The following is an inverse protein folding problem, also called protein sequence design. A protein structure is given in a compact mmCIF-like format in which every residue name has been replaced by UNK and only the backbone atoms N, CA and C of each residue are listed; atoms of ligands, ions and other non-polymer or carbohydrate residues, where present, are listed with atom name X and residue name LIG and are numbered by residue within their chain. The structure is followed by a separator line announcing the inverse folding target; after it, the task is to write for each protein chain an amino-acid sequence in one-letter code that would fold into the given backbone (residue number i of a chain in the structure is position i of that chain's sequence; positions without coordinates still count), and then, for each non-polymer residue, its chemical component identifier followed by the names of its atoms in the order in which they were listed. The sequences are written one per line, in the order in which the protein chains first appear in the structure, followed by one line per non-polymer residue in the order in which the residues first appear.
data_IF_325377307178
#
_entry.id   IF_325377307178
#
_cell.length_a   1.000
_cell.length_b   1.000
_cell.length_c   1.000
_cell.angle_alpha   90.00
_cell.angle_beta   90.00
_cell.angle_gamma   90.00
#
_symmetry.space_group_name_H-M   'P 1'
#
loop_
_entity.id
_entity.type
_entity.pdbx_description
1 polymer ?
#
# COMPACT_ATOMS: atom_id res chain seq x y z
N UNK A 1 20.85 -72.35 48.71
CA UNK A 1 21.58 -71.85 47.05
C UNK A 1 20.57 -70.85 46.99
N UNK A 2 20.94 -69.63 46.81
CA UNK A 2 20.75 -68.20 45.52
C UNK A 2 19.26 -67.72 45.94
N UNK A 3 18.93 -66.77 46.14
CA UNK A 3 19.58 -65.44 46.65
C UNK A 3 18.64 -64.42 47.13
N UNK A 4 18.69 -64.26 48.72
CA UNK A 4 19.10 -62.99 48.71
C UNK A 4 18.87 -61.80 47.65
N UNK A 5 18.55 -60.44 47.76
CA UNK A 5 18.87 -59.24 48.07
C UNK A 5 18.46 -57.77 47.13
N UNK A 6 18.33 -56.60 47.82
CA UNK A 6 17.72 -55.57 47.42
C UNK A 6 16.60 -54.95 46.79
N UNK A 7 15.63 -54.66 47.52
CA UNK A 7 15.40 -53.22 47.68
C UNK A 7 16.11 -52.18 47.13
N UNK A 8 16.18 -51.28 46.05
CA UNK A 8 17.03 -50.20 45.55
C UNK A 8 15.53 -49.57 45.33
N UNK A 9 14.96 -48.10 45.78
CA UNK A 9 14.63 -47.26 45.60
C UNK A 9 15.17 -46.57 44.24
N UNK A 10 14.72 -46.64 43.13
CA UNK A 10 14.23 -45.71 42.51
C UNK A 10 13.24 -45.11 41.62
N UNK A 11 12.91 -43.84 42.04
CA UNK A 11 12.02 -43.12 41.23
C UNK A 11 12.72 -42.81 39.88
N UNK A 12 11.84 -42.90 38.74
CA UNK A 12 11.70 -42.44 37.66
C UNK A 12 10.29 -42.41 37.36
N UNK A 13 10.11 -40.84 37.71
CA UNK A 13 8.65 -40.14 36.79
C UNK A 13 8.18 -40.51 35.56
N UNK A 14 7.49 -41.33 35.32
CA UNK A 14 6.16 -41.00 34.02
C UNK A 14 5.49 -40.13 34.58
N UNK A 15 5.83 -38.32 34.19
CA UNK A 15 4.83 -37.60 34.12
C UNK A 15 4.34 -37.84 32.40
N UNK A 16 2.96 -37.61 32.28
CA UNK A 16 2.04 -36.93 31.54
C UNK A 16 1.94 -37.34 29.82
N UNK A 17 0.98 -37.82 30.01
CA UNK A 17 0.38 -37.47 28.44
C UNK A 17 -1.03 -37.48 28.37
N UNK A 18 -1.33 -36.07 29.36
CA UNK A 18 -2.61 -35.72 28.79
C UNK A 18 -3.29 -34.77 27.84
N UNK A 19 -3.59 -35.73 26.64
CA UNK A 19 -4.46 -34.63 25.99
C UNK A 19 -5.11 -33.56 26.54
N UNK A 20 -4.86 -32.25 25.74
CA UNK A 20 -5.63 -31.50 26.03
C UNK A 20 -7.21 -31.72 24.89
N UNK A 21 -8.12 -32.04 24.92
CA UNK A 21 -9.64 -32.18 24.77
C UNK A 21 -9.75 -30.97 24.43
N UNK A 22 -10.21 -30.40 23.84
CA UNK A 22 -10.69 -28.64 23.27
C UNK A 22 -12.11 -28.87 23.45
N UNK A 23 -12.19 -28.02 25.16
CA UNK A 23 -13.29 -27.81 25.86
C UNK A 23 -13.30 -26.57 27.04
N UNK A 24 -13.80 -25.41 26.77
CA UNK A 24 -14.30 -24.21 27.04
C UNK A 24 -13.34 -23.91 28.83
N UNK A 25 -12.98 -23.17 28.97
CA UNK A 25 -12.49 -22.25 29.63
C UNK A 25 -10.69 -22.04 30.24
N UNK A 26 -10.32 -20.71 29.96
CA UNK A 26 -9.22 -20.26 30.01
C UNK A 26 -8.59 -19.57 28.55
N UNK A 27 -9.79 -19.02 27.80
CA UNK A 27 -9.57 -18.13 26.53
C UNK A 27 -8.73 -16.98 28.05
N UNK A 28 -7.37 -16.61 26.91
CA UNK A 28 -6.80 -15.50 27.65
C UNK A 28 -7.73 -13.98 28.06
N UNK A 29 -7.88 -13.35 28.75
CA UNK A 29 -8.89 -12.59 28.97
C UNK A 29 -8.36 -11.57 28.57
N UNK A 30 -6.84 -11.27 29.22
CA UNK A 30 -5.53 -10.09 29.54
C UNK A 30 -4.68 -10.75 28.66
N UNK A 31 -3.19 -9.49 28.22
CA UNK A 31 -2.06 -10.05 28.43
C UNK A 31 -1.15 -9.11 29.31
N UNK A 32 -0.43 -9.59 30.03
CA UNK A 32 0.50 -8.65 30.87
C UNK A 32 1.32 -8.01 30.04
N UNK A 33 1.66 -7.37 28.64
CA UNK A 33 2.65 -6.95 28.23
C UNK A 33 1.48 -6.26 26.89
N UNK A 34 0.18 -6.14 27.59
CA UNK A 34 -1.04 -5.19 26.33
C UNK A 34 -1.58 -4.52 27.48
N UNK A 35 -0.98 -3.17 27.14
CA UNK A 35 -1.82 -2.00 28.90
C UNK A 35 -2.51 -0.86 27.97
N UNK A 36 -3.49 -0.78 28.45
CA UNK A 36 -4.62 0.48 28.16
C UNK A 36 -3.59 1.44 28.13
N UNK A 37 -4.12 2.36 26.95
CA UNK A 37 -3.23 3.59 26.39
C UNK A 37 -2.06 3.35 25.50
N UNK A 38 -2.14 2.16 25.02
CA UNK A 38 -0.69 1.41 23.52
C UNK A 38 -1.78 1.70 22.71
N UNK A 39 -1.38 1.97 21.76
CA UNK A 39 -2.31 2.33 20.08
C UNK A 39 -2.72 1.32 19.91
N UNK A 40 -1.89 -0.12 20.26
CA UNK A 40 -2.52 -1.33 19.63
C UNK A 40 -3.56 -1.67 20.09
N UNK A 41 -3.57 -1.07 21.82
CA UNK A 41 -4.59 -2.02 22.93
C UNK A 41 -5.74 -2.47 22.28
N UNK A 42 -6.36 -1.66 21.57
CA UNK A 42 -8.40 -2.04 21.34
C UNK A 42 -8.07 -2.68 20.42
N UNK A 43 -6.95 -2.43 19.06
CA UNK A 43 -7.56 -3.52 18.23
C UNK A 43 -6.87 -4.94 18.22
N UNK A 44 -6.03 -5.19 19.72
CA UNK A 44 -5.16 -6.63 19.81
C UNK A 44 -6.63 -7.29 20.54
N UNK A 45 -7.07 -6.33 21.91
CA UNK A 45 -8.33 -6.73 22.36
C UNK A 45 -9.32 -7.38 21.54
N UNK A 46 -10.04 -6.17 20.61
CA UNK A 46 -10.95 -6.66 19.54
C UNK A 46 -11.05 -8.01 18.73
N UNK A 47 -9.72 -8.16 18.19
CA UNK A 47 -9.13 -9.48 17.49
C UNK A 47 -9.15 -10.56 18.90
N UNK A 48 -8.91 -10.38 20.37
CA UNK A 48 -8.56 -11.37 20.52
C UNK A 48 -10.34 -11.84 21.58
N UNK A 49 -11.29 -11.12 21.72
CA UNK A 49 -12.81 -11.27 22.01
C UNK A 49 -13.18 -11.64 20.95
N UNK A 50 -12.79 -11.83 19.20
CA UNK A 50 -13.22 -12.74 18.56
C UNK A 50 -12.69 -13.88 18.21
N UNK A 51 -11.48 -14.48 19.28
CA UNK A 51 -10.91 -15.57 18.69
C UNK A 51 -10.16 -15.20 17.81
N UNK A 52 -9.85 -14.17 17.30
CA UNK A 52 -9.00 -14.51 15.99
C UNK A 52 -7.16 -14.62 16.56
N UNK A 53 -7.18 -13.55 17.56
CA UNK A 53 -5.42 -13.95 17.79
C UNK A 53 -5.56 -14.42 19.22
N UNK A 54 -4.54 -15.12 19.13
CA UNK A 54 -3.94 -15.92 21.14
C UNK A 54 -2.80 -15.48 20.81
N UNK A 55 -2.56 -15.84 22.77
CA UNK A 55 -1.22 -14.99 23.13
C UNK A 55 -0.25 -16.16 22.63
N UNK A 56 1.41 -16.08 23.03
CA UNK A 56 2.17 -16.52 22.54
C UNK A 56 3.15 -17.56 23.62
N UNK A 57 1.78 -17.29 25.00
CA UNK A 57 2.64 -18.11 26.28
C UNK A 57 0.51 -18.91 26.47
N UNK A 58 1.32 -19.72 27.37
CA UNK A 58 -0.42 -20.78 27.85
C UNK A 58 -0.52 -19.71 28.97
N UNK A 59 -1.49 -19.30 28.94
CA UNK A 59 -2.02 -18.49 30.14
C UNK A 59 -1.91 -19.08 31.76
N UNK A 60 -1.18 -18.37 32.91
CA UNK A 60 -1.66 -18.58 33.93
C UNK A 60 -2.75 -17.14 35.00
N UNK A 61 -3.51 -17.91 35.08
CA UNK A 61 -5.00 -17.40 35.74
C UNK A 61 -5.18 -16.30 34.67
N UNK A 62 -5.88 -16.84 33.68
CA UNK A 62 -6.72 -16.10 32.62
C UNK A 62 -5.24 -14.73 32.37
N UNK A 63 -4.06 -14.84 32.62
CA UNK A 63 -2.80 -13.87 31.99
C UNK A 63 -2.09 -14.53 31.12
N UNK A 64 -2.06 -14.10 29.67
CA UNK A 64 -1.01 -14.61 28.88
C UNK A 64 0.08 -13.57 28.59
N UNK A 65 0.92 -14.16 27.43
CA UNK A 65 1.63 -12.87 27.12
C UNK A 65 1.39 -12.54 24.87
N UNK A 66 1.39 -11.49 24.82
CA UNK A 66 0.53 -11.25 23.38
C UNK A 66 2.00 -10.95 22.61
N UNK A 67 3.31 -10.47 23.10
CA UNK A 67 4.68 -10.31 22.42
C UNK A 67 4.44 -9.31 21.03
N UNK A 68 3.71 -8.48 21.39
CA UNK A 68 3.72 -6.57 20.21
C UNK A 68 4.47 -7.08 20.00
N UNK A 69 5.57 -6.63 19.92
CA UNK A 69 7.17 -6.39 19.27
C UNK A 69 7.10 -7.78 18.81
N UNK A 70 7.52 -8.97 18.30
CA UNK A 70 7.80 -9.67 18.10
C UNK A 70 7.54 -9.70 16.50
N UNK A 71 8.32 -10.38 15.66
CA UNK A 71 7.63 -10.38 14.38
C UNK A 71 7.09 -11.80 13.96
N UNK A 72 6.00 -11.56 12.97
CA UNK A 72 5.22 -12.58 12.31
C UNK A 72 5.81 -13.43 11.35
N UNK A 73 5.27 -14.66 11.62
CA UNK A 73 5.55 -15.71 10.53
C UNK A 73 4.89 -16.00 9.67
N UNK A 74 4.99 -16.63 8.53
CA UNK A 74 3.50 -16.64 7.71
C UNK A 74 3.18 -17.73 8.33
N UNK A 75 2.51 -18.80 8.81
CA UNK A 75 2.04 -19.76 9.49
C UNK A 75 1.31 -18.67 10.25
N UNK A 76 1.56 -17.90 11.31
CA UNK A 76 0.99 -17.14 12.15
C UNK A 76 0.14 -16.13 11.15
N UNK A 77 0.47 -15.77 10.57
CA UNK A 77 -0.13 -14.32 9.51
C UNK A 77 -1.30 -15.18 9.21
N UNK A 78 -1.23 -16.61 8.18
CA UNK A 78 -2.56 -17.28 7.60
C UNK A 78 -3.12 -17.97 8.86
N UNK A 79 -2.89 -18.38 9.79
CA UNK A 79 -3.79 -18.78 10.87
C UNK A 79 -4.61 -17.13 11.09
N UNK A 80 -4.40 -16.24 11.07
CA UNK A 80 -5.07 -15.20 11.35
C UNK A 80 -5.86 -15.32 10.30
N UNK A 81 -5.69 -15.11 9.32
CA UNK A 81 -5.75 -14.80 8.16
C UNK A 81 -7.54 -15.44 7.83
N UNK A 82 -6.84 -17.17 8.08
CA UNK A 82 -8.32 -18.14 8.01
C UNK A 82 -8.98 -18.05 8.82
N UNK A 83 -8.80 -17.68 10.22
CA UNK A 83 -9.94 -17.56 11.48
C UNK A 83 -10.76 -16.09 10.70
N UNK A 84 -10.43 -15.45 10.42
CA UNK A 84 -11.05 -13.93 10.02
C UNK A 84 -12.07 -14.09 9.01
N UNK A 85 -11.81 -15.37 7.66
CA UNK A 85 -12.78 -15.04 6.51
C UNK A 85 -12.71 -16.44 6.05
N UNK A 86 -11.94 -17.39 6.60
CA UNK A 86 -12.37 -18.43 5.61
C UNK A 86 -11.77 -19.78 6.78
N UNK A 87 -13.03 -19.61 8.20
CA UNK A 87 -12.87 -20.74 9.18
C UNK A 87 -13.53 -22.04 8.80
N UNK A 88 -14.58 -22.17 8.00
CA UNK A 88 -15.37 -23.34 6.98
C UNK A 88 -14.44 -24.31 6.83
N UNK A 89 -13.45 -23.42 6.18
CA UNK A 89 -12.37 -24.37 5.44
C UNK A 89 -11.05 -25.06 6.07
N UNK A 90 -10.96 -24.64 7.33
CA UNK A 90 -9.80 -24.93 8.81
C UNK A 90 -10.17 -26.37 8.80
N UNK A 91 -9.70 -27.71 8.40
CA UNK A 91 -9.76 -28.54 8.56
C UNK A 91 -8.82 -29.45 9.53
N UNK A 92 -8.93 -30.18 10.52
CA UNK A 92 -7.85 -30.86 10.87
C UNK A 92 -6.96 -31.76 10.30
N UNK A 93 -5.52 -31.93 10.02
CA UNK A 93 -4.45 -33.07 9.37
C UNK A 93 -3.75 -33.13 10.90
N UNK A 94 -4.13 -34.68 10.81
CA UNK A 94 -3.65 -35.62 11.41
C UNK A 94 -2.03 -35.65 11.20
N UNK A 95 -0.85 -35.62 12.36
CA UNK A 95 0.44 -35.61 12.42
C UNK A 95 0.82 -34.72 11.37
N UNK A 96 0.72 -33.47 10.99
CA UNK A 96 0.65 -32.44 10.14
C UNK A 96 2.08 -32.05 10.93
N UNK A 97 3.77 -31.91 9.84
CA UNK A 97 4.73 -31.66 10.13
C UNK A 97 4.99 -30.28 10.87
N UNK A 98 3.55 -29.16 10.64
CA UNK A 98 3.61 -27.96 11.46
C UNK A 98 2.16 -27.66 11.80
N UNK A 99 2.11 -26.81 13.21
CA UNK A 99 0.84 -26.45 13.44
C UNK A 99 0.18 -25.54 12.39
N UNK A 100 0.57 -24.92 11.85
CA UNK A 100 -0.12 -23.84 10.58
C UNK A 100 -0.42 -24.73 9.52
N UNK A 101 0.00 -26.18 9.32
CA UNK A 101 -0.46 -26.75 7.93
C UNK A 101 -2.21 -26.87 7.72
N UNK A 102 -3.32 -26.92 8.75
CA UNK A 102 -4.82 -26.91 8.62
C UNK A 102 -4.72 -25.25 7.98
N UNK A 103 -4.80 -24.15 8.56
CA UNK A 103 -4.53 -23.10 7.71
C UNK A 103 -3.88 -22.50 6.29
N UNK A 104 -3.17 -23.25 6.19
CA UNK A 104 -2.35 -22.91 4.89
C UNK A 104 -3.46 -23.97 3.84
N UNK A 105 -3.61 -25.01 4.02
CA UNK A 105 -4.63 -25.51 3.32
C UNK A 105 -6.22 -24.77 3.17
N UNK A 106 -6.05 -24.11 4.36
CA UNK A 106 -7.98 -23.15 4.36
C UNK A 106 -7.47 -22.66 3.25
N UNK A 107 -6.00 -21.54 3.70
CA UNK A 107 -6.35 -20.52 3.29
C UNK A 107 -5.47 -20.74 1.20
N UNK A 108 -5.51 -21.72 1.03
CA UNK A 108 -5.22 -22.10 -0.30
C UNK A 108 -6.40 -22.38 -1.19
N UNK A 109 -7.18 -23.53 -0.32
CA UNK A 109 -8.56 -23.72 -0.58
C UNK A 109 -9.67 -22.67 -0.61
N UNK A 110 -9.94 -21.53 -0.15
CA UNK A 110 -10.50 -20.46 -0.14
C UNK A 110 -10.12 -19.52 -1.44
N UNK A 111 -8.81 -19.62 -1.56
CA UNK A 111 -8.54 -18.89 -2.63
C UNK A 111 -7.75 -17.38 -1.70
N UNK A 112 -7.44 -17.10 -0.89
CA UNK A 112 -6.53 -16.40 -0.06
C UNK A 112 -5.46 -16.05 -0.13
N UNK A 113 -4.32 -17.52 -0.89
CA UNK A 113 -3.08 -17.82 -1.31
C UNK A 113 -3.73 -18.62 -2.32
N UNK A 114 -1.90 -18.72 -3.09
CA UNK A 114 -2.02 -19.71 -4.25
C UNK A 114 -0.68 -20.36 -3.45
N UNK A 115 -0.93 -21.54 -3.64
CA UNK A 115 0.23 -22.52 -3.44
C UNK A 115 1.50 -22.49 -4.56
N UNK A 116 1.74 -21.73 -5.36
CA UNK A 116 2.88 -21.60 -6.42
C UNK A 116 3.50 -20.38 -5.79
N UNK A 117 3.01 -19.32 -5.07
CA UNK A 117 3.60 -18.35 -4.64
C UNK A 117 4.18 -18.79 -3.08
N UNK A 118 3.18 -19.25 -2.13
CA UNK A 118 3.67 -19.62 -1.07
C UNK A 118 4.02 -20.85 -0.42
N UNK A 119 4.62 -21.58 -0.16
CA UNK A 119 5.20 -22.66 0.24
C UNK A 119 4.14 -22.95 1.63
N UNK A 120 4.47 -24.63 1.65
CA UNK A 120 3.48 -25.41 2.93
C UNK A 120 5.00 -25.63 4.13
N UNK A 121 5.64 -25.57 3.44
CA UNK A 121 6.69 -26.38 4.17
C UNK A 121 6.73 -25.61 5.33
N UNK A 122 7.25 -26.78 6.60
CA UNK A 122 7.68 -26.10 7.61
C UNK A 122 8.64 -25.26 7.74
N UNK A 123 9.76 -24.68 6.72
CA UNK A 123 10.59 -23.74 6.85
C UNK A 123 10.06 -22.67 6.66
N UNK A 124 8.99 -22.67 5.64
CA UNK A 124 8.11 -21.49 5.06
C UNK A 124 7.47 -20.54 6.48
N UNK A 125 6.65 -21.60 6.48
CA UNK A 125 5.72 -21.57 7.98
C UNK A 125 6.24 -20.88 8.96
N UNK A 126 7.40 -20.78 9.48
CA UNK A 126 8.12 -20.77 9.94
C UNK A 126 9.07 -19.48 10.14
N UNK A 127 9.07 -19.03 9.22
CA UNK A 127 10.06 -17.99 7.81
C UNK A 127 9.02 -16.56 8.85
N UNK A 128 9.97 -15.13 8.71
CA UNK A 128 9.11 -13.99 8.86
C UNK A 128 8.04 -13.97 7.50
N UNK A 129 7.14 -13.14 7.08
CA UNK A 129 6.17 -12.90 6.23
C UNK A 129 6.84 -11.41 5.40
N UNK A 130 6.90 -11.13 4.58
CA UNK A 130 7.30 -9.69 4.37
C UNK A 130 6.03 -9.16 4.03
N UNK A 131 5.90 -7.51 3.63
CA UNK A 131 5.15 -6.48 3.87
C UNK A 131 4.29 -6.51 2.53
N UNK A 132 5.30 -7.02 1.66
CA UNK A 132 4.43 -7.39 0.12
C UNK A 132 3.31 -8.77 0.50
N UNK A 133 3.96 -10.09 0.68
CA UNK A 133 3.11 -10.95 0.44
C UNK A 133 1.81 -10.48 2.00
N UNK A 134 1.68 -9.89 2.42
CA UNK A 134 1.11 -9.26 3.79
C UNK A 134 -0.26 -8.69 3.04
N UNK A 135 0.38 -7.93 1.57
CA UNK A 135 -0.35 -6.85 1.02
C UNK A 135 -1.51 -7.32 0.57
N UNK A 136 -0.76 -8.55 -0.52
CA UNK A 136 -1.39 -9.47 -1.38
C UNK A 136 -2.62 -10.52 -0.21
N UNK A 137 -2.09 -11.08 0.74
CA UNK A 137 -3.05 -11.22 1.40
C UNK A 137 -4.24 -10.54 2.22
N UNK A 138 -3.83 -9.27 2.66
CA UNK A 138 -4.80 -8.25 2.79
C UNK A 138 -5.85 -7.92 1.75
N UNK A 139 -5.43 -7.81 0.83
CA UNK A 139 -6.31 -7.82 -0.58
C UNK A 139 -7.24 -8.48 -0.63
N UNK A 140 -6.79 -9.95 -0.54
CA UNK A 140 -7.64 -11.02 -0.61
C UNK A 140 -8.90 -11.42 0.17
N UNK A 141 -7.95 -10.88 1.64
CA UNK A 141 -8.87 -10.74 2.74
C UNK A 141 -9.98 -9.65 2.56
N UNK A 142 -9.98 -8.54 2.17
CA UNK A 142 -11.04 -7.05 1.71
C UNK A 142 -12.32 -7.91 1.05
N UNK A 143 -11.20 -8.74 -0.13
CA UNK A 143 -12.21 -9.34 -1.00
C UNK A 143 -13.28 -10.42 -0.24
N UNK A 144 -12.98 -11.87 0.23
CA UNK A 144 -13.29 -12.72 0.98
C UNK A 144 -14.27 -11.77 2.09
N UNK A 145 -13.94 -10.43 2.36
CA UNK A 145 -14.81 -9.88 3.46
C UNK A 145 -16.37 -9.50 2.50
N UNK A 146 -15.82 -9.07 1.31
CA UNK A 146 -16.87 -8.47 0.25
C UNK A 146 -16.62 -7.06 0.08
N UNK A 147 -15.78 -6.72 0.25
CA UNK A 147 -14.82 -5.04 -0.22
C UNK A 147 -14.14 -5.37 -1.21
N UNK A 148 -14.37 -4.46 -2.59
CA UNK A 148 -13.71 -4.61 -3.57
C UNK A 148 -12.86 -3.02 -3.22
N UNK A 149 -11.71 -3.15 -3.41
CA UNK A 149 -10.41 -2.31 -2.96
C UNK A 149 -10.10 -1.79 -4.53
N UNK A 150 -10.65 -0.06 -4.28
CA UNK A 150 -10.19 0.93 -5.36
C UNK A 150 -8.44 1.35 -5.43
N UNK A 151 -8.00 1.64 -6.40
CA UNK A 151 -6.74 2.04 -7.32
C UNK A 151 -7.00 3.26 -7.03
N UNK A 152 -5.98 4.26 -5.87
CA UNK A 152 -5.88 5.33 -5.71
C UNK A 152 -4.80 5.82 -7.03
N UNK A 153 -5.38 6.80 -8.63
CA UNK A 153 -4.43 7.03 -9.06
C UNK A 153 -3.17 7.76 -8.56
N UNK A 154 -2.15 7.51 -8.86
CA UNK A 154 -0.44 8.03 -8.61
C UNK A 154 -0.43 7.61 -7.35
N UNK A 155 -0.64 6.82 -6.43
CA UNK A 155 -0.14 6.41 -5.37
C UNK A 155 0.84 5.89 -4.77
N UNK A 156 1.20 5.52 -6.31
CA UNK A 156 2.39 4.70 -6.27
C UNK A 156 4.34 6.05 -5.57
N UNK A 157 3.44 7.25 -6.09
CA UNK A 157 4.21 8.69 -5.78
C UNK A 157 4.29 8.74 -3.75
N UNK A 158 3.67 8.37 -3.36
CA UNK A 158 3.73 7.54 -1.69
C UNK A 158 4.85 7.00 -1.15
N UNK A 159 5.48 6.34 -2.05
CA UNK A 159 5.80 4.95 -1.97
C UNK A 159 7.21 5.04 -2.62
N UNK A 160 8.30 5.84 -1.69
CA UNK A 160 9.82 6.11 -2.63
C UNK A 160 10.52 4.39 -3.16
N UNK A 161 10.61 3.62 -2.12
CA UNK A 161 11.16 2.21 -2.39
C UNK A 161 9.94 1.23 -3.45
N UNK A 162 8.88 1.85 -4.15
CA UNK A 162 8.05 0.92 -4.86
C UNK A 162 8.44 0.36 -6.05
N UNK A 163 9.90 0.60 -7.07
CA UNK A 163 11.00 0.09 -7.45
C UNK A 163 11.45 -1.69 -6.63
N UNK A 164 11.13 -1.85 -5.30
CA UNK A 164 11.96 -2.64 -4.78
C UNK A 164 10.67 -3.86 -4.76
N UNK A 165 9.57 -3.36 -4.86
CA UNK A 165 8.18 -4.41 -4.97
C UNK A 165 7.91 -5.36 -6.43
N UNK A 166 8.15 -6.85 -5.64
CA UNK A 166 8.33 -7.66 -6.83
C UNK A 166 6.52 -7.64 -7.40
N UNK A 167 7.13 -7.57 -9.45
CA UNK A 167 6.23 -7.03 -9.94
C UNK A 167 4.98 -8.02 -9.62
N UNK A 168 4.70 -9.44 -9.68
CA UNK A 168 3.69 -9.68 -9.36
C UNK A 168 2.64 -9.64 -8.36
N UNK A 169 3.03 -8.65 -7.00
CA UNK A 169 2.67 -8.03 -6.23
C UNK A 169 2.19 -6.49 -5.93
N UNK A 170 2.71 -5.92 -7.18
CA UNK A 170 2.76 -4.24 -7.56
C UNK A 170 0.67 -4.08 -7.03
N UNK A 171 0.39 -4.75 -8.08
CA UNK A 171 -1.32 -4.38 -8.00
C UNK A 171 -1.51 -4.52 -6.49
N UNK A 172 -1.62 -5.79 -5.55
CA UNK A 172 -1.72 -5.65 -4.35
C UNK A 172 -0.86 -4.50 -3.34
N UNK A 173 -0.17 -4.56 -3.41
CA UNK A 173 0.89 -3.12 -2.44
C UNK A 173 -0.29 -1.88 -3.33
N UNK A 174 -0.51 -1.63 -4.01
CA UNK A 174 -1.22 -0.22 -4.97
C UNK A 174 -2.23 -0.18 -4.09
N UNK A 175 -2.88 -1.22 -4.61
CA UNK A 175 -4.77 -1.36 -3.73
C UNK A 175 -4.64 -1.22 -1.88
N UNK A 176 -3.51 -2.17 -1.50
CA UNK A 176 -3.57 -1.90 0.05
C UNK A 176 -2.88 -0.76 0.70
N UNK A 177 -2.63 0.30 -0.13
CA UNK A 177 -2.21 1.76 0.31
C UNK A 177 -3.04 2.64 -0.49
N UNK A 178 -3.58 2.35 -1.37
CA UNK A 178 -4.90 3.58 -1.78
C UNK A 178 -5.83 3.17 -0.66
N UNK A 179 -6.20 2.23 -0.06
CA UNK A 179 -7.16 2.24 0.63
C UNK A 179 -6.91 2.37 2.23
N UNK A 180 -5.45 2.76 2.46
CA UNK A 180 -5.07 2.64 3.85
C UNK A 180 -5.21 1.10 4.42
N UNK A 181 -5.24 0.61 4.14
CA UNK A 181 -4.93 -0.93 4.60
C UNK A 181 -3.43 -1.24 5.39
N UNK A 182 -2.45 -0.56 4.54
CA UNK A 182 -0.84 -0.30 4.79
C UNK A 182 -0.13 1.00 4.76
N UNK A 183 0.62 1.71 5.09
CA UNK A 183 0.90 2.61 5.05
C UNK A 183 2.52 2.85 5.13
N UNK A 184 3.28 3.15 4.32
CA UNK A 184 4.95 3.73 4.54
C UNK A 184 5.57 4.52 5.80
N UNK A 185 6.32 3.97 6.27
CA UNK A 185 7.21 4.13 7.36
C UNK A 185 7.06 6.20 6.96
N UNK A 186 7.83 6.85 7.98
CA UNK A 186 7.89 8.12 8.48
C UNK A 186 8.80 8.51 7.22
N UNK A 187 9.27 7.92 6.34
CA UNK A 187 10.25 8.44 5.26
C UNK A 187 9.64 8.15 3.86
N UNK A 188 8.10 7.94 3.87
CA UNK A 188 7.68 7.24 3.09
C UNK A 188 8.00 5.85 2.37
N UNK A 189 8.60 5.35 2.98
CA UNK A 189 8.83 3.43 2.51
C UNK A 189 8.41 3.02 2.91
N UNK A 190 8.05 1.69 2.02
CA UNK A 190 7.01 0.45 1.90
C UNK A 190 7.89 -0.36 3.08
N UNK A 191 8.92 -0.45 2.48
CA UNK A 191 9.94 -1.53 3.34
C UNK A 191 9.41 -3.20 2.97
N UNK A 192 9.31 -3.51 1.18
CA UNK A 192 8.51 -4.37 0.94
C UNK A 192 8.71 -6.16 1.69
N UNK A 193 10.41 -6.02 2.11
CA UNK A 193 10.46 -7.02 2.57
C UNK A 193 10.50 -7.25 3.85
N UNK A 194 10.40 -6.12 4.87
CA UNK A 194 10.47 -5.91 6.47
C UNK A 194 9.46 -6.33 6.39
N UNK A 195 9.26 -7.59 7.53
CA UNK A 195 7.50 -8.23 7.99
C UNK A 195 7.24 -7.15 9.18
N UNK A 196 5.73 -6.66 9.84
CA UNK A 196 5.28 -6.22 10.74
C UNK A 196 5.21 -7.02 11.78
N UNK A 197 5.09 -6.18 13.06
CA UNK A 197 5.47 -6.32 14.15
C UNK A 197 3.97 -7.34 14.43
N UNK A 198 3.87 -8.16 15.95
CA UNK A 198 2.30 -8.34 15.89
C UNK A 198 1.47 -7.10 16.11
N UNK A 199 2.35 -6.22 16.94
CA UNK A 199 0.80 -4.85 17.21
C UNK A 199 0.41 -4.62 15.54
N UNK A 200 1.28 -4.58 15.21
CA UNK A 200 0.93 -3.92 13.29
C UNK A 200 -0.17 -5.08 12.76
N UNK A 201 0.15 -6.38 12.97
CA UNK A 201 -0.50 -6.93 12.00
C UNK A 201 -2.51 -7.18 13.04
N UNK A 202 -2.44 -6.99 14.32
CA UNK A 202 -3.63 -6.76 14.65
C UNK A 202 -4.30 -5.46 14.05
N UNK A 203 -3.43 -4.82 13.97
CA UNK A 203 -3.86 -3.08 13.39
C UNK A 203 -4.39 -3.07 12.17
N UNK A 204 -3.73 -3.78 11.33
CA UNK A 204 -3.91 -3.77 9.72
C UNK A 204 -5.51 -4.53 9.49
N UNK A 205 -5.24 -6.33 10.16
CA UNK A 205 -6.38 -6.50 10.42
C UNK A 205 -8.05 -6.33 10.70
N UNK A 206 -7.56 -5.62 11.63
CA UNK A 206 -8.69 -4.54 12.18
C UNK A 206 -9.31 -3.39 11.39
N UNK A 207 -7.84 -2.92 10.19
CA UNK A 207 -8.29 -2.33 9.50
C UNK A 207 -9.29 -3.28 7.95
N UNK A 208 -8.82 -4.00 7.69
CA UNK A 208 -8.94 -4.84 6.91
C UNK A 208 -10.80 -5.36 6.79
N UNK A 209 -10.83 -5.60 8.56
CA UNK A 209 -12.23 -5.91 8.46
C UNK A 209 -13.26 -4.43 9.19
N UNK A 210 -12.38 -3.28 9.01
CA UNK A 210 -13.62 -2.17 8.82
C UNK A 210 -14.08 -2.08 10.13
N UNK A 211 -13.33 -2.87 11.16
CA UNK A 211 -13.45 -2.22 12.88
C UNK A 211 -12.70 -1.36 13.33
N UNK A 212 -11.81 -0.77 12.66
CA UNK A 212 -11.36 0.72 13.15
C UNK A 212 -11.31 1.74 11.83
N UNK A 213 -11.25 2.74 11.60
CA UNK A 213 -11.39 3.56 10.69
C UNK A 213 -9.84 3.87 9.88
N UNK A 214 -9.92 3.45 8.76
CA UNK A 214 -8.66 3.14 7.88
C UNK A 214 -7.88 4.88 8.13
N UNK A 215 -6.66 4.60 7.79
CA UNK A 215 -6.02 6.59 7.57
C UNK A 215 -6.29 6.90 6.23
N UNK A 216 -6.96 8.13 6.12
CA UNK A 216 -7.13 8.72 4.75
C UNK A 216 -5.83 8.58 4.24
N UNK A 217 -5.88 8.75 2.48
CA UNK A 217 -4.74 8.11 2.04
C UNK A 217 -4.67 8.97 0.89
N UNK A 218 -3.65 10.38 0.87
CA UNK A 218 -3.81 11.67 -0.28
C UNK A 218 -2.70 11.31 -0.87
N UNK A 219 -2.80 11.27 -1.89
CA UNK A 219 -1.68 11.29 -3.15
C UNK A 219 -0.96 12.65 -3.28
N UNK A 220 0.67 12.24 -3.17
CA UNK A 220 1.88 13.35 -2.96
C UNK A 220 2.24 13.04 -4.59
N UNK A 221 1.89 14.01 -5.10
CA UNK A 221 2.43 14.40 -6.27
C UNK A 221 4.10 14.63 -6.44
N UNK A 222 4.82 13.95 -6.98
CA UNK A 222 6.14 14.71 -7.46
C UNK A 222 6.00 16.21 -7.60
N UNK A 223 6.84 17.26 -6.90
CA UNK A 223 6.46 18.41 -6.44
C UNK A 223 5.42 18.87 -6.05
N UNK A 224 4.72 18.70 -5.31
CA UNK A 224 3.69 18.81 -4.06
C UNK A 224 4.37 18.25 -3.01
N UNK A 225 5.59 18.83 -2.54
CA UNK A 225 6.54 18.76 -1.16
C UNK A 225 5.31 18.43 -0.06
N UNK A 226 5.21 16.89 -0.03
CA UNK A 226 4.51 17.27 1.18
C UNK A 226 5.13 17.26 2.85
N UNK A 227 4.18 17.92 3.79
CA UNK A 227 5.19 18.32 4.86
C UNK A 227 6.31 17.91 5.48
N UNK A 228 6.85 16.88 5.32
CA UNK A 228 7.46 16.00 6.66
C UNK A 228 7.95 17.16 7.11
N UNK A 229 7.22 17.95 8.47
CA UNK A 229 8.07 19.19 8.85
C UNK A 229 8.69 20.15 8.88
N UNK A 230 8.23 20.69 7.58
CA UNK A 230 8.17 21.91 6.97
C UNK A 230 6.88 22.84 6.83
N UNK A 231 6.54 23.55 7.27
CA UNK A 231 5.55 24.48 6.37
C UNK A 231 5.87 25.50 5.86
N UNK A 232 6.32 25.21 4.42
CA UNK A 232 5.91 25.92 3.27
C UNK A 232 4.33 26.45 2.61
N UNK A 233 3.82 27.09 3.39
CA UNK A 233 2.37 27.54 2.85
C UNK A 233 2.25 27.56 1.17
N UNK A 234 1.77 26.78 0.78
CA UNK A 234 1.01 27.20 -0.44
C UNK A 234 0.40 28.09 -0.64
N UNK A 235 1.26 29.35 -1.67
CA UNK A 235 0.80 30.74 -1.52
C UNK A 235 -0.82 30.43 -1.59
N UNK A 236 -1.65 31.63 -1.64
CA UNK A 236 -2.60 31.84 -1.96
C UNK A 236 -2.91 32.16 -3.46
N UNK A 237 -3.98 31.38 -4.35
CA UNK A 237 -4.11 31.44 -5.50
C UNK A 237 -3.71 33.25 -6.19
N UNK A 238 -3.37 32.97 -7.24
CA UNK A 238 -3.06 34.48 -8.07
C UNK A 238 -3.33 35.24 -9.52
N UNK A 239 -3.17 35.96 -9.83
CA UNK A 239 -3.04 36.06 -11.32
C UNK A 239 -1.86 35.61 -11.62
N UNK A 240 -1.40 34.50 -12.88
CA UNK A 240 -0.16 34.17 -13.32
C UNK A 240 -0.39 34.89 -15.03
N UNK A 241 1.12 35.42 -15.32
CA UNK A 241 0.81 35.94 -16.78
C UNK A 241 2.10 35.14 -17.77
N UNK A 242 1.53 34.98 -18.88
CA UNK A 242 2.91 34.47 -19.74
C UNK A 242 3.79 34.87 -20.42
N UNK A 243 3.74 36.37 -20.06
CA UNK A 243 4.88 37.24 -20.47
C UNK A 243 5.66 37.65 -18.89
N UNK A 244 5.11 37.18 -17.86
CA UNK A 244 5.75 37.26 -16.88
C UNK A 244 7.01 36.15 -16.54
N UNK A 245 8.33 36.47 -16.58
CA UNK A 245 9.07 35.52 -16.36
C UNK A 245 9.72 34.63 -14.75
N UNK A 246 9.23 35.38 -14.22
CA UNK A 246 9.49 35.76 -12.60
C UNK A 246 8.23 35.27 -11.67
N UNK A 247 7.30 34.57 -12.54
CA UNK A 247 6.31 33.95 -12.04
C UNK A 247 6.48 32.85 -11.44
N UNK A 248 5.79 32.57 -10.20
CA UNK A 248 5.75 31.34 -9.51
C UNK A 248 5.97 29.89 -10.45
N UNK A 249 5.32 28.62 -9.81
CA UNK A 249 4.85 27.42 -10.03
C UNK A 249 3.59 27.48 -10.16
N UNK A 250 2.85 27.26 -11.19
CA UNK A 250 1.43 27.26 -10.90
C UNK A 250 0.54 26.45 -9.88
N UNK A 251 -0.06 27.14 -9.29
CA UNK A 251 -1.27 25.81 -8.27
C UNK A 251 -2.65 26.54 -9.21
N UNK A 252 -3.61 24.83 -8.45
CA UNK A 252 -4.59 24.74 -9.25
C UNK A 252 -5.35 26.39 -8.47
N UNK A 253 -6.70 27.07 -8.61
CA UNK A 253 -7.25 28.40 -8.34
C UNK A 253 -6.55 29.21 -9.05
N UNK A 254 -5.29 29.19 -9.24
CA UNK A 254 -4.59 30.25 -10.26
C UNK A 254 -5.25 31.15 -11.77
N UNK A 255 -5.50 32.17 -11.48
CA UNK A 255 -5.69 32.97 -13.02
C UNK A 255 -4.79 33.06 -13.59
N UNK A 256 -4.52 32.30 -15.01
CA UNK A 256 -3.50 32.08 -15.80
C UNK A 256 -4.00 33.35 -17.29
N UNK A 257 -2.92 34.36 -17.15
CA UNK A 257 -3.30 35.20 -18.46
C UNK A 257 -2.16 34.66 -19.90
N UNK A 258 -3.07 34.06 -20.53
CA UNK A 258 -2.19 33.47 -21.79
C UNK A 258 -1.50 34.77 -22.53
N UNK A 259 -1.09 34.29 -23.63
CA UNK A 259 -0.16 34.91 -24.83
C UNK A 259 -0.76 35.67 -25.46
N UNK A 260 -2.54 35.38 -25.60
CA UNK A 260 -3.52 35.66 -26.31
C UNK A 260 -4.22 36.79 -25.22
N UNK A 261 -3.97 37.24 -24.07
CA UNK A 261 -4.63 37.93 -22.90
C UNK A 261 -5.95 36.96 -22.68
N UNK A 262 -5.77 35.74 -23.17
CA UNK A 262 -6.82 34.88 -22.16
C UNK A 262 -6.55 34.78 -20.90
N UNK A 263 -8.09 34.92 -20.14
CA UNK A 263 -7.79 34.79 -18.74
C UNK A 263 -8.32 32.87 -18.55
N UNK A 264 -7.50 32.12 -17.92
CA UNK A 264 -8.11 30.93 -17.54
C UNK A 264 -7.67 30.91 -16.23
N UNK A 265 -8.90 29.98 -15.21
CA UNK A 265 -8.30 29.53 -14.22
C UNK A 265 -7.82 27.85 -14.36
N UNK A 266 -6.77 28.13 -13.55
CA UNK A 266 -6.32 26.71 -13.39
C UNK A 266 -6.92 25.67 -12.63
N UNK A 267 -7.04 24.39 -13.28
CA UNK A 267 -8.05 23.35 -12.47
C UNK A 267 -6.77 22.16 -12.53
N UNK A 268 -7.00 21.29 -11.31
CA UNK A 268 -5.56 20.45 -11.30
C UNK A 268 -7.11 18.87 -11.66
N UNK A 269 -6.24 17.87 -12.73
CA UNK A 269 -7.04 16.78 -13.24
C UNK A 269 -6.16 15.85 -13.30
N UNK A 270 -6.16 14.97 -12.87
CA UNK A 270 -4.85 13.82 -12.61
C UNK A 270 -3.76 14.02 -11.90
N UNK A 271 -3.96 14.95 -11.36
CA UNK A 271 -2.90 15.04 -10.39
C UNK A 271 -1.74 16.25 -11.12
N UNK A 272 -1.99 16.88 -12.42
CA UNK A 272 -0.90 17.56 -12.62
C UNK A 272 -2.70 19.32 -13.05
N UNK A 273 -1.66 20.39 -12.51
CA UNK A 273 -2.09 21.52 -12.75
C UNK A 273 -2.10 22.43 -14.38
N UNK A 274 -3.38 22.70 -15.07
CA UNK A 274 -3.52 22.88 -16.44
C UNK A 274 -3.86 21.65 -17.49
N UNK A 275 -3.78 20.51 -16.70
CA UNK A 275 -3.98 19.17 -17.74
C UNK A 275 -5.08 19.65 -18.54
N UNK A 276 -5.42 19.38 -19.59
CA UNK A 276 -5.92 19.69 -20.89
C UNK A 276 -6.73 21.09 -21.08
N UNK A 277 -6.28 22.14 -20.92
CA UNK A 277 -6.47 23.69 -20.57
C UNK A 277 -6.20 24.20 -22.01
N UNK A 278 -5.16 23.50 -22.50
CA UNK A 278 -4.46 24.25 -23.49
C UNK A 278 -3.40 24.87 -23.48
N UNK A 279 -2.78 25.20 -22.33
CA UNK A 279 -2.00 26.33 -21.87
C UNK A 279 -0.79 25.53 -22.04
N UNK A 280 0.36 26.51 -21.93
CA UNK A 280 2.06 26.47 -21.58
C UNK A 280 2.00 27.49 -20.43
N UNK A 281 1.74 26.53 -19.74
CA UNK A 281 2.35 27.47 -18.01
C UNK A 281 3.53 27.98 -17.71
N UNK A 282 5.00 27.15 -18.50
CA UNK A 282 6.17 27.27 -18.15
C UNK A 282 6.72 27.93 -19.00
N UNK A 283 6.51 28.14 -20.38
CA UNK A 283 8.01 28.69 -21.42
C UNK A 283 8.19 30.09 -21.38
N UNK A 284 8.96 30.84 -20.63
CA UNK A 284 9.80 32.26 -21.16
C UNK A 284 9.75 32.29 -19.27
N UNK A 285 9.60 31.13 -18.45
CA UNK A 285 10.38 31.28 -16.84
C UNK A 285 11.50 31.15 -17.26
N UNK A 286 12.31 32.21 -16.11
CA UNK A 286 13.49 32.72 -16.18
C UNK A 286 14.28 31.52 -15.54
N UNK A 287 15.20 31.21 -15.37
CA UNK A 287 16.41 30.52 -15.22
C UNK A 287 17.39 31.25 -14.36
N UNK A 288 18.26 30.69 -12.92
CA UNK A 288 18.85 31.66 -12.08
C UNK A 288 20.14 32.59 -12.85
N UNK A 289 20.55 32.05 -14.10
CA UNK A 289 21.36 32.40 -15.16
C UNK A 289 20.62 33.53 -16.13
N UNK A 290 19.26 33.95 -15.89
CA UNK A 290 18.86 34.87 -16.58
C UNK A 290 18.56 34.32 -18.35
N UNK A 291 18.11 33.11 -18.90
CA UNK A 291 18.05 32.15 -19.91
C UNK A 291 16.58 32.03 -19.67
N UNK A 292 15.50 32.03 -20.83
CA UNK A 292 13.99 31.76 -20.72
C UNK A 292 14.00 30.16 -20.72
N UNK A 293 13.61 29.85 -20.15
CA UNK A 293 12.97 28.14 -20.55
C UNK A 293 12.14 27.99 -21.59
N UNK A 294 12.65 27.19 -22.45
CA UNK A 294 11.88 26.69 -24.29
C UNK A 294 11.70 24.87 -23.94
N UNK A 295 11.36 24.87 -25.20
CA UNK A 295 10.70 23.28 -25.28
C UNK A 295 12.12 22.47 -25.84
N UNK A 296 12.15 21.61 -24.97
CA UNK A 296 13.37 20.63 -24.87
C UNK A 296 14.21 20.84 -23.70
N UNK A 297 14.36 21.93 -23.26
CA UNK A 297 14.96 22.31 -21.91
C UNK A 297 14.45 21.31 -20.49
N UNK A 298 15.85 21.96 -19.87
CA UNK A 298 15.54 20.97 -18.60
C UNK A 298 14.95 21.82 -17.48
N UNK A 299 14.67 21.55 -16.70
CA UNK A 299 13.52 22.02 -15.21
C UNK A 299 14.78 22.62 -14.44
N UNK A 300 14.38 24.11 -14.00
CA UNK A 300 15.00 24.21 -12.84
C UNK A 300 14.20 24.72 -11.27
N UNK A 301 15.25 25.23 -10.21
CA UNK A 301 14.22 25.70 -9.18
C UNK A 301 13.82 27.29 -9.63
N UNK A 302 12.33 27.20 -9.45
CA UNK A 302 11.79 28.60 -9.93
C UNK A 302 11.00 29.03 -8.00
N UNK A 303 11.49 29.72 -7.78
CA UNK A 303 11.18 30.53 -6.05
C UNK A 303 11.42 29.85 -4.87
N UNK A 304 12.23 29.27 -5.40
CA UNK A 304 12.56 27.96 -3.77
C UNK A 304 12.00 26.76 -3.79
N UNK A 305 11.02 26.52 -5.03
CA UNK A 305 10.39 25.26 -5.16
C UNK A 305 11.52 24.27 -6.28
N UNK A 306 11.94 23.23 -6.24
CA UNK A 306 12.77 22.16 -6.79
C UNK A 306 11.85 21.51 -7.06
N UNK A 307 10.52 21.40 -7.37
CA UNK A 307 9.66 20.57 -8.10
C UNK A 307 9.94 20.00 -9.70
N UNK A 308 10.48 20.53 -10.24
CA UNK A 308 10.96 20.37 -11.59
C UNK A 308 12.08 20.07 -11.83
N UNK A 309 13.17 20.43 -10.95
CA UNK A 309 14.53 20.72 -11.15
C UNK A 309 15.51 18.81 -11.86
N UNK A 310 15.62 19.00 -12.97
CA UNK A 310 16.51 18.11 -13.73
C UNK A 310 15.41 17.73 -14.37
N UNK A 311 14.41 17.90 -14.62
CA UNK A 311 13.14 16.99 -15.31
C UNK A 311 13.22 17.34 -16.73
N UNK A 312 13.03 17.24 -17.81
CA UNK A 312 12.38 17.47 -18.74
C UNK A 312 11.38 18.22 -19.60
N UNK A 313 11.19 19.83 -19.90
CA UNK A 313 10.10 20.26 -20.57
C UNK A 313 9.71 20.34 -21.93
N UNK A 314 8.65 19.95 -22.08
CA UNK A 314 8.10 20.21 -23.67
C UNK A 314 6.64 20.59 -23.43
N UNK A 315 7.17 21.31 -24.76
CA UNK A 315 5.24 21.52 -25.51
C UNK A 315 4.76 21.05 -26.70
N UNK A 316 3.60 20.67 -26.23
CA UNK A 316 2.36 19.81 -27.06
C UNK A 316 2.19 20.65 -28.67
N UNK A 317 3.04 20.43 -30.04
CA UNK A 317 3.02 20.74 -31.02
C UNK A 317 1.66 21.05 -31.38
N UNK A 318 0.36 20.17 -31.05
CA UNK A 318 -0.71 20.26 -31.86
C UNK A 318 -1.55 20.92 -31.44
N UNK A 319 -1.52 21.22 -29.63
CA UNK A 319 -2.17 21.50 -28.73
C UNK A 319 -1.86 22.80 -27.96
N UNK A 320 -0.94 23.20 -27.75
CA UNK A 320 0.23 24.53 -27.56
C UNK A 320 0.35 24.35 -25.60
N UNK A 321 -0.14 22.61 -25.25
CA UNK A 321 -0.13 22.60 -23.81
C UNK A 321 1.60 22.23 -23.28
N UNK A 322 1.93 22.97 -22.52
CA UNK A 322 3.36 23.06 -22.39
C UNK A 322 3.58 22.57 -20.56
N UNK A 323 4.26 20.93 -20.23
CA UNK A 323 4.52 20.60 -19.20
C UNK A 323 5.76 19.97 -19.12
N UNK A 324 6.37 19.46 -17.53
CA UNK A 324 7.13 18.81 -17.64
C UNK A 324 7.14 17.11 -18.02
N UNK A 325 8.63 16.31 -18.55
CA UNK A 325 7.67 14.98 -18.27
C UNK A 325 7.22 14.67 -17.63
N UNK A 326 7.34 14.41 -16.33
CA UNK A 326 6.33 13.86 -15.09
C UNK A 326 5.41 13.98 -15.54
N UNK A 327 5.14 15.24 -15.78
CA UNK A 327 3.05 15.28 -15.71
C UNK A 327 2.93 15.16 -16.81
N UNK A 328 3.91 14.78 -17.59
CA UNK A 328 3.61 14.25 -19.19
C UNK A 328 3.15 12.56 -18.88
N UNK A 329 4.70 11.90 -17.92
CA UNK A 329 4.05 10.82 -17.67
C UNK A 329 2.94 10.45 -17.31
N UNK A 330 2.57 11.32 -16.30
CA UNK A 330 0.89 11.20 -14.94
C UNK A 330 0.13 11.46 -16.27
N UNK A 331 -0.35 12.59 -16.99
CA UNK A 331 -1.24 12.70 -17.63
C UNK A 331 -1.39 11.54 -18.97
N UNK A 332 -0.41 10.97 -19.42
CA UNK A 332 -0.35 9.77 -19.80
C UNK A 332 -0.95 8.42 -19.45
N UNK A 333 -0.39 8.41 -18.24
CA UNK A 333 -1.02 7.25 -17.04
C UNK A 333 -2.98 7.20 -16.89
N UNK A 334 -3.07 8.52 -16.56
CA UNK A 334 -4.35 8.76 -16.32
C UNK A 334 -5.13 8.84 -17.78
N UNK A 335 -4.39 9.08 -18.32
CA UNK A 335 -5.49 8.96 -19.94
C UNK A 335 -6.05 7.44 -19.99
N UNK A 336 -4.77 6.63 -19.82
CA UNK A 336 -4.71 5.21 -20.08
C UNK A 336 -5.67 4.53 -19.28
N UNK A 337 -5.28 4.80 -18.44
CA UNK A 337 -6.75 4.29 -17.18
C UNK A 337 -8.18 4.48 -17.34
N UNK A 338 -8.89 5.70 -17.86
CA UNK A 338 -9.72 6.39 -18.55
C UNK A 338 -9.63 5.27 -19.53
N UNK A 339 -9.17 4.82 -20.68
CA UNK A 339 -9.40 4.70 -21.85
C UNK A 339 -9.38 2.59 -22.04
N UNK A 340 -8.79 2.14 -20.50
CA UNK A 340 -8.81 0.52 -20.37
C UNK A 340 -9.93 0.48 -20.05
N UNK A 341 -11.28 1.36 -19.38
CA UNK A 341 -12.41 1.05 -18.96
C UNK A 341 -13.43 1.02 -20.17
N UNK A 342 -12.61 1.34 -21.47
CA UNK A 342 -13.88 1.08 -22.58
C UNK A 342 -13.41 -0.35 -23.10
N UNK A 343 -14.23 -1.75 -22.66
CA UNK A 343 -14.43 -2.43 -23.38
C UNK A 343 -14.33 -2.94 -25.11
N UNK A 344 -14.84 -1.95 -25.99
CA UNK A 344 -15.10 -1.67 -27.08
C UNK A 344 -14.68 -0.56 -27.64
N UNK A 345 -13.78 -0.11 -28.09
CA UNK A 345 -13.32 0.80 -28.57
C UNK A 345 -13.45 0.88 -30.20
N UNK A 346 -13.22 1.81 -30.54
CA UNK A 346 -13.47 2.15 -32.18
C UNK A 346 -11.97 2.58 -32.57
N UNK A 347 -11.70 2.15 -34.04
CA UNK A 347 -10.44 2.99 -34.65
C UNK A 347 -10.84 4.28 -34.98
N UNK A 348 -9.11 5.07 -33.85
CA UNK A 348 -9.24 6.65 -33.63
C UNK A 348 -9.91 6.69 -32.69
N UNK A 349 -10.86 6.11 -31.95
CA UNK A 349 -11.37 6.80 -30.81
C UNK A 349 -10.23 6.89 -29.56
N UNK A 350 -10.57 8.29 -29.43
CA UNK A 350 -9.85 9.08 -28.29
C UNK A 350 -10.42 8.91 -26.63
N UNK A 351 -9.42 9.17 -25.81
CA UNK A 351 -9.25 9.15 -24.50
C UNK A 351 -8.22 10.46 -24.55
N UNK A 352 -8.82 11.69 -23.30
CA UNK A 352 -8.16 12.78 -22.84
C UNK A 352 -7.51 13.25 -24.81
N UNK A 353 -6.66 13.75 -24.77
CA UNK A 353 -6.27 14.52 -25.99
C UNK A 353 -5.20 13.75 -26.32
N UNK A 354 -4.70 12.80 -25.66
CA UNK A 354 -3.18 12.37 -26.48
C UNK A 354 -3.21 10.21 -26.68
N UNK A 355 -4.58 10.10 -25.86
CA UNK A 355 -4.36 8.86 -25.96
C UNK A 355 -5.47 8.30 -26.83
N UNK A 356 -5.28 7.20 -27.76
CA UNK A 356 -5.91 6.86 -29.16
C UNK A 356 -5.97 5.64 -29.02
N UNK A 357 -7.06 4.95 -29.58
CA UNK A 357 -7.34 3.90 -30.02
C UNK A 357 -7.00 3.44 -31.62
N UNK A 358 -5.87 2.09 -31.32
CA UNK A 358 -5.62 1.91 -32.96
C UNK A 358 -6.32 -0.03 -32.97
N UNK A 359 -7.14 -0.13 -33.87
CA UNK A 359 -7.70 -1.41 -33.91
C UNK A 359 -6.24 -2.46 -35.03
N UNK A 360 -5.77 -1.64 -35.86
CA UNK A 360 -4.30 -2.53 -36.18
C UNK A 360 -3.57 -3.01 -35.40
N UNK A 361 -3.49 -2.54 -34.38
CA UNK A 361 -2.53 -2.89 -33.31
C UNK A 361 -3.37 -3.37 -32.35
N UNK A 362 -4.61 -3.14 -31.63
CA UNK A 362 -5.53 -3.31 -30.82
C UNK A 362 -5.57 -2.72 -29.52
N UNK A 363 -4.50 -1.56 -29.50
CA UNK A 363 -4.04 -1.31 -28.31
C UNK A 363 -3.99 0.53 -27.99
N UNK A 364 -4.64 1.38 -27.28
CA UNK A 364 -4.63 2.52 -26.73
C UNK A 364 -2.90 3.05 -26.72
N UNK A 365 -2.59 4.22 -27.45
CA UNK A 365 -1.44 4.71 -28.38
C UNK A 365 -1.23 5.80 -27.62
N UNK A 366 -0.47 6.36 -26.55
CA UNK A 366 0.10 7.60 -26.61
C UNK A 366 0.48 8.55 -27.56
N UNK A 367 0.38 9.68 -28.11
CA UNK A 367 0.12 10.57 -29.05
C UNK A 367 0.56 12.00 -28.81
N UNK A 368 1.04 12.41 -27.09
CA UNK A 368 1.44 13.39 -26.93
C UNK A 368 3.44 13.43 -26.93
N UNK A 369 3.68 14.34 -26.36
CA UNK A 369 5.09 14.53 -26.65
C UNK A 369 5.39 13.22 -25.61
#
# INVERSE_FOLDING_TARGET
MKKLLYAIVTIIVIASVLMPVYGANGTAVTFSDVKSGQWFYNDVMTLTGKGIITGVTTPVNGVGKYDPQGTVTLGQFLAMSTRLVAEEYIKSVPNAEHWAVPNYRAAVESGLIQSSDFKGTKEALNAPISREDMAYILVNIAKANGEELEETYGITHNIKDFYKVESKKSDAVIKAYSNGLLVGDDKRNFNPQQSLTRAEVATVFCRVMNYTKRPEVTVKWPGTDDPGTGTTKKREPMVLRYDDPDRPLPIAGDTFIDKNGNKIVLTETGGVVGYGQGLDLYSGKKYPNGELLVDGDIGSEYHGDSTYMGDFYYVDKKTGEGHFRSDWLDIADYELKLAVKNKNPKDGQKVGYWTIYREKVQMWIWTGP
#
